data_IF_395211750893
#
_entry.id   IF_395211750893
#
_cell.length_a   1.000
_cell.length_b   1.000
_cell.length_c   1.000
_cell.angle_alpha   90.00
_cell.angle_beta   90.00
_cell.angle_gamma   90.00
#
_symmetry.space_group_name_H-M   'P 1'
#
loop_
_entity.id
_entity.type
_entity.pdbx_description
1 polymer ?
#
# COMPACT_ATOMS: atom_id res chain seq x y z
N UNK A 1 -12.81 -2.68 -1.41
CA UNK A 1 -12.19 -1.75 -0.31
C UNK A 1 -12.91 -1.01 0.67
N UNK A 2 -13.58 -1.08 1.44
CA UNK A 2 -13.93 -0.11 2.28
C UNK A 2 -14.07 1.44 2.73
N UNK A 3 -14.48 1.93 2.25
CA UNK A 3 -14.67 3.27 2.12
C UNK A 3 -14.05 4.01 3.75
N UNK A 4 -14.60 3.19 4.83
CA UNK A 4 -13.77 3.51 6.13
C UNK A 4 -12.79 2.99 6.40
N UNK A 5 -11.60 2.43 5.24
CA UNK A 5 -10.71 2.42 5.47
C UNK A 5 -9.73 3.10 4.81
N UNK A 6 -10.38 3.89 4.06
CA UNK A 6 -9.32 4.94 3.54
C UNK A 6 -8.97 6.33 4.11
N UNK A 7 -8.03 6.51 3.83
CA UNK A 7 -7.51 8.15 4.74
C UNK A 7 -6.64 9.24 3.25
N UNK A 8 -6.52 10.17 3.09
CA UNK A 8 -5.98 11.03 2.95
C UNK A 8 -4.31 10.32 2.91
N UNK A 9 -3.62 10.66 1.85
CA UNK A 9 -2.41 10.34 1.18
C UNK A 9 -2.46 8.78 0.89
N UNK A 10 -3.80 8.04 1.37
CA UNK A 10 -3.32 6.90 0.33
C UNK A 10 -3.66 6.40 -1.37
N UNK A 11 -2.87 5.48 -1.09
CA UNK A 11 -2.50 5.61 -2.89
C UNK A 11 -3.75 4.43 -3.22
N UNK A 12 -4.68 4.65 -4.62
CA UNK A 12 -5.16 4.03 -5.18
C UNK A 12 -5.40 4.32 -6.25
N UNK A 13 -5.86 3.22 -7.31
CA UNK A 13 -6.12 3.04 -8.21
C UNK A 13 -7.58 3.43 -9.29
N UNK A 14 -7.08 4.60 -10.15
CA UNK A 14 -8.24 5.01 -10.76
C UNK A 14 -8.30 4.51 -12.20
N UNK A 15 -8.97 4.57 -13.25
CA UNK A 15 -8.82 4.30 -14.56
C UNK A 15 -7.27 3.78 -15.07
N UNK A 16 -7.09 2.45 -14.34
CA UNK A 16 -5.32 2.24 -14.90
C UNK A 16 -4.09 2.91 -14.23
N UNK A 17 -4.44 4.47 -13.81
CA UNK A 17 -3.76 5.04 -13.07
C UNK A 17 -3.77 5.25 -12.04
N UNK A 18 -2.38 5.88 -10.58
CA UNK A 18 -2.41 5.80 -9.84
C UNK A 18 -2.18 7.18 -9.50
N UNK A 19 -3.35 7.23 -8.26
CA UNK A 19 -3.64 9.00 -7.33
C UNK A 19 -3.37 8.65 -6.19
N UNK A 20 -2.92 9.95 -5.67
CA UNK A 20 -3.22 10.23 -3.99
C UNK A 20 -4.35 10.48 -3.19
N UNK A 21 -5.20 10.30 -2.79
CA UNK A 21 -6.13 10.78 -1.83
C UNK A 21 -6.33 11.81 -1.38
N UNK A 22 -6.60 12.77 -1.52
CA UNK A 22 -6.30 14.39 -0.94
C UNK A 22 -7.43 14.84 -0.25
N UNK A 23 -8.69 14.19 -0.68
CA UNK A 23 -10.01 14.86 0.37
C UNK A 23 -10.74 13.49 0.25
N UNK A 24 -11.37 13.69 1.39
CA UNK A 24 -12.51 12.37 1.22
C UNK A 24 -14.22 13.33 2.02
N UNK A 25 -15.12 13.50 1.28
CA UNK A 25 -16.27 14.12 1.96
C UNK A 25 -17.35 13.19 1.09
N UNK A 26 -18.70 13.51 2.08
CA UNK A 26 -19.98 12.86 1.83
C UNK A 26 -20.42 14.16 0.92
N UNK A 27 -21.90 13.52 -0.08
CA UNK A 27 -22.39 14.48 -0.44
C UNK A 27 -23.75 14.11 0.28
N UNK A 28 -25.01 14.97 0.14
CA UNK A 28 -26.30 15.47 0.96
C UNK A 28 -27.01 14.08 0.29
N UNK A 29 -26.73 13.23 -0.27
CA UNK A 29 -27.52 11.57 -0.94
C UNK A 29 -26.58 10.67 0.02
N UNK A 30 -25.89 10.74 1.00
CA UNK A 30 -24.84 10.11 1.82
C UNK A 30 -23.55 9.22 1.44
N UNK A 31 -23.42 9.38 -0.23
CA UNK A 31 -22.61 8.80 -0.69
C UNK A 31 -21.50 9.42 -0.86
N UNK A 32 -20.34 8.12 -0.20
CA UNK A 32 -18.68 9.10 -0.53
C UNK A 32 -18.49 9.46 -1.53
N UNK A 33 -17.51 10.44 -1.10
CA UNK A 33 -16.70 10.86 -2.73
C UNK A 33 -15.37 11.11 -2.30
N UNK A 34 -14.11 11.04 -3.29
CA UNK A 34 -13.10 11.37 -2.99
C UNK A 34 -12.62 12.25 -3.86
N UNK A 35 -11.58 13.34 -3.44
CA UNK A 35 -10.61 13.96 -4.48
C UNK A 35 -9.66 13.34 -4.65
N UNK A 36 -8.87 13.18 -5.95
CA UNK A 36 -7.81 12.40 -5.85
C UNK A 36 -6.98 12.91 -6.94
N UNK A 37 -5.56 12.59 -7.19
CA UNK A 37 -4.33 13.46 -7.43
C UNK A 37 -3.68 12.83 -7.48
N UNK A 38 -2.86 13.12 -8.99
CA UNK A 38 -1.68 12.39 -9.32
C UNK A 38 -0.88 13.71 -10.42
N UNK A 39 0.37 13.85 -10.66
CA UNK A 39 0.85 14.76 -11.25
C UNK A 39 0.30 15.23 -12.07
N UNK A 40 -0.58 15.23 -12.99
CA UNK A 40 -1.18 15.04 -14.84
C UNK A 40 -3.00 15.99 -14.02
N UNK A 41 -3.74 15.27 -13.21
CA UNK A 41 -5.17 15.24 -13.24
C UNK A 41 -4.95 15.60 -11.71
N UNK A 42 -6.20 16.70 -11.33
CA UNK A 42 -6.90 16.51 -9.79
C UNK A 42 -8.72 16.53 -10.24
N UNK A 43 -8.97 15.14 -9.56
CA UNK A 43 -10.49 15.47 -10.18
C UNK A 43 -11.03 14.58 -8.63
N UNK A 44 -12.45 14.84 -8.38
CA UNK A 44 -13.65 13.92 -7.48
C UNK A 44 -13.92 12.71 -8.14
N UNK A 45 -14.25 11.83 -7.73
CA UNK A 45 -14.58 10.62 -8.10
C UNK A 45 -15.96 10.12 -6.95
N UNK A 46 -16.52 8.99 -7.25
CA UNK A 46 -17.77 8.05 -6.67
C UNK A 46 -16.42 7.05 -5.62
N UNK A 47 -16.36 7.10 -4.07
CA UNK A 47 -15.34 6.30 -3.90
C UNK A 47 -14.89 4.81 -3.40
N UNK A 48 -16.89 4.29 -4.65
CA UNK A 48 -16.77 3.00 -5.00
C UNK A 48 -15.64 2.84 -6.06
N UNK A 49 -16.19 3.90 -7.24
CA UNK A 49 -15.35 3.80 -8.43
C UNK A 49 -13.34 3.85 -8.43
N UNK A 50 -12.98 4.01 -7.44
CA UNK A 50 -11.69 3.88 -7.14
C UNK A 50 -11.33 2.26 -6.96
N UNK A 51 -9.95 1.80 -7.09
CA UNK A 51 -9.68 0.31 -6.79
C UNK A 51 -8.34 0.19 -5.62
N UNK A 52 -8.20 -0.68 -5.18
CA UNK A 52 -7.03 -0.72 -3.92
C UNK A 52 -6.00 -1.12 -5.18
N UNK A 53 -4.88 -0.90 -4.78
CA UNK A 53 -3.48 -1.23 -5.24
C UNK A 53 -3.32 -2.48 -4.64
N UNK A 54 -2.67 -3.70 -5.14
CA UNK A 54 -2.16 -4.90 -4.65
C UNK A 54 -0.61 -5.19 -4.34
N UNK A 55 -0.15 -5.04 -3.25
CA UNK A 55 1.21 -5.24 -3.18
C UNK A 55 2.08 -5.80 -3.76
N UNK A 56 2.99 -5.49 -4.74
CA UNK A 56 3.77 -6.65 -5.41
C UNK A 56 5.03 -6.27 -4.93
N UNK A 57 6.41 -7.22 -5.30
CA UNK A 57 7.70 -6.89 -5.20
C UNK A 57 8.28 -5.66 -5.80
N UNK A 58 7.64 -5.18 -6.91
CA UNK A 58 8.13 -3.88 -6.85
C UNK A 58 7.69 -2.82 -5.90
N UNK A 59 6.32 -3.12 -5.25
CA UNK A 59 5.67 -1.99 -4.76
C UNK A 59 6.70 -2.39 -2.97
N UNK A 60 6.99 -3.39 -3.00
CA UNK A 60 7.34 -3.41 -1.49
C UNK A 60 9.16 -2.88 -1.69
N UNK A 61 9.83 -2.81 -2.73
CA UNK A 61 10.98 -2.30 -3.11
C UNK A 61 11.04 -0.59 -3.11
N UNK A 62 10.16 -0.23 -3.54
CA UNK A 62 9.44 0.90 -3.81
C UNK A 62 9.61 2.04 -1.89
N UNK A 63 8.78 0.70 -0.90
CA UNK A 63 8.90 1.21 0.07
C UNK A 63 9.92 0.77 1.38
N UNK A 64 11.11 0.60 0.27
CA UNK A 64 12.68 0.54 0.88
C UNK A 64 12.54 -1.25 1.81
N UNK A 65 11.43 -1.84 1.67
CA UNK A 65 11.90 -3.52 1.31
C UNK A 65 13.32 -3.59 1.01
N UNK A 66 13.66 -5.18 1.59
CA UNK A 66 14.62 -5.70 0.38
C UNK A 66 14.55 -6.83 0.33
N UNK A 67 14.49 -8.09 -0.18
CA UNK A 67 14.52 -8.95 0.04
C UNK A 67 16.07 -9.84 0.40
N UNK A 68 15.29 -10.67 1.61
CA UNK A 68 16.29 -11.24 2.33
C UNK A 68 16.49 -12.49 2.40
N UNK A 69 15.25 -13.45 1.99
CA UNK A 69 15.25 -15.14 2.06
C UNK A 69 13.65 -15.31 0.75
N UNK A 70 14.69 -16.20 0.36
CA UNK A 70 13.69 -16.92 -0.75
C UNK A 70 13.89 -18.59 -0.94
N UNK A 71 12.71 -19.13 -1.07
CA UNK A 71 12.72 -20.41 -0.83
C UNK A 71 11.72 -20.98 -2.05
N UNK A 72 11.06 -22.19 -2.02
CA UNK A 72 9.95 -22.73 -2.65
C UNK A 72 8.66 -22.36 -2.63
N UNK A 73 8.53 -22.26 -0.89
CA UNK A 73 6.98 -21.69 -0.51
C UNK A 73 7.06 -20.04 -0.24
N UNK A 74 8.31 -19.34 0.42
CA UNK A 74 7.78 -17.81 0.60
C UNK A 74 8.91 -17.24 0.20
N UNK A 75 8.65 -15.73 -0.21
CA UNK A 75 9.57 -15.19 -0.58
C UNK A 75 9.59 -13.75 0.51
N UNK A 76 11.21 -13.46 1.53
CA UNK A 76 10.51 -12.67 2.57
C UNK A 76 11.38 -11.36 2.11
N UNK A 77 10.64 -9.86 2.33
CA UNK A 77 11.15 -9.00 2.45
C UNK A 77 11.42 -8.43 3.84
N UNK A 78 12.50 -7.53 3.61
CA UNK A 78 12.57 -6.69 4.45
C UNK A 78 13.05 -5.45 5.00
N UNK A 79 12.61 -4.50 5.80
CA UNK A 79 13.69 -3.37 6.05
C UNK A 79 14.33 -3.15 6.79
N UNK A 80 15.17 -2.04 6.79
CA UNK A 80 16.25 -1.64 7.65
C UNK A 80 15.71 -1.70 9.18
N UNK A 81 14.56 -1.24 9.67
CA UNK A 81 13.74 -1.56 10.55
C UNK A 81 13.55 -2.79 11.02
N UNK A 82 14.43 -3.60 12.03
CA UNK A 82 14.02 -5.40 11.40
C UNK A 82 12.98 -6.27 12.11
N UNK A 83 12.31 -4.94 12.54
CA UNK A 83 10.70 -5.93 13.16
C UNK A 83 9.50 -5.68 12.45
N UNK A 84 9.80 -5.21 10.96
CA UNK A 84 8.73 -5.33 9.91
C UNK A 84 9.54 -6.09 8.83
N UNK A 85 8.19 -6.88 8.22
CA UNK A 85 9.03 -8.21 7.25
C UNK A 85 7.51 -8.27 6.30
N UNK A 86 7.73 -8.28 5.23
CA UNK A 86 6.59 -9.08 4.36
C UNK A 86 7.12 -9.80 3.85
N UNK A 87 5.89 -11.17 3.66
CA UNK A 87 6.31 -12.43 3.38
C UNK A 87 4.91 -12.63 2.16
N UNK A 88 5.68 -12.98 1.26
CA UNK A 88 4.34 -13.49 -0.07
C UNK A 88 5.24 -15.09 -0.20
N UNK A 89 4.00 -15.22 -0.07
CA UNK A 89 3.34 -16.90 0.46
C UNK A 89 3.17 -17.66 -1.45
N UNK A 90 4.25 -18.50 -1.90
CA UNK A 90 4.03 -18.94 -3.11
C UNK A 90 3.34 -20.27 -3.39
N UNK A 91 2.45 -20.74 -2.43
CA UNK A 91 1.52 -21.98 -2.16
C UNK A 91 0.03 -21.08 -3.08
N UNK A 92 -0.57 -22.12 -3.25
CA UNK A 92 -1.88 -21.69 -3.63
C UNK A 92 -2.76 -21.42 -2.58
N UNK A 93 -2.58 -21.37 -0.97
CA UNK A 93 -3.63 -21.33 -0.33
C UNK A 93 -3.09 -19.94 0.25
N UNK A 94 -1.52 -19.29 0.59
CA UNK A 94 -1.78 -17.87 0.61
C UNK A 94 -1.76 -17.98 1.98
N UNK A 95 -1.73 -18.91 2.89
CA UNK A 95 -1.80 -18.65 4.58
C UNK A 95 -0.83 -17.65 5.15
N UNK A 96 0.73 -17.82 4.37
CA UNK A 96 1.33 -16.56 5.25
C UNK A 96 2.19 -15.81 4.88
N UNK A 97 1.00 -15.05 3.60
CA UNK A 97 0.79 -13.54 3.01
C UNK A 97 0.80 -13.11 3.75
N UNK A 98 1.17 -11.85 3.60
CA UNK A 98 0.96 -10.68 3.91
C UNK A 98 2.31 -9.68 4.87
N UNK A 99 2.19 -9.18 5.53
CA UNK A 99 3.02 -8.27 7.18
C UNK A 99 3.36 -8.95 8.41
N UNK A 100 4.69 -8.75 8.76
CA UNK A 100 5.17 -9.22 9.99
C UNK A 100 5.29 -8.14 10.92
N UNK A 101 5.12 -8.34 11.89
CA UNK A 101 5.61 -7.41 12.87
C UNK A 101 5.41 -7.45 14.53
N UNK A 102 7.08 -7.66 14.66
CA UNK A 102 7.61 -7.78 15.86
C UNK A 102 7.00 -10.22 16.08
N UNK A 103 6.95 -10.34 14.69
CA UNK A 103 6.79 -11.79 14.58
C UNK A 103 5.07 -11.98 14.43
N UNK A 104 4.05 -11.00 14.91
CA UNK A 104 2.75 -11.45 14.16
C UNK A 104 2.42 -11.18 12.56
N UNK A 105 1.63 -12.25 12.46
CA UNK A 105 1.03 -11.73 10.92
C UNK A 105 0.19 -10.98 11.38
N UNK A 106 0.13 -10.23 9.92
CA UNK A 106 -0.85 -9.39 10.05
C UNK A 106 -1.56 -9.63 8.36
N UNK A 107 -2.84 -9.69 8.21
CA UNK A 107 -3.28 -9.77 6.94
C UNK A 107 -3.15 -8.14 6.49
N UNK A 108 -2.27 -8.07 4.74
CA UNK A 108 -2.15 -6.84 3.92
C UNK A 108 -1.89 -7.39 3.21
N UNK A 109 -3.24 -7.05 2.09
CA UNK A 109 -3.23 -7.25 0.97
C UNK A 109 -2.53 -6.24 -0.51
N UNK A 110 -2.99 -4.94 0.21
CA UNK A 110 -2.99 -3.41 -0.29
C UNK A 110 -2.47 -2.84 0.30
N UNK A 111 -1.93 -1.71 -0.58
CA UNK A 111 -0.77 -0.50 -0.84
C UNK A 111 -1.73 0.59 1.00
N UNK A 112 -2.69 0.57 0.74
CA UNK A 112 -3.54 1.39 1.66
C UNK A 112 -3.78 0.57 3.18
N UNK A 113 -3.97 -0.22 3.06
CA UNK A 113 -3.74 -1.31 4.22
C UNK A 113 -2.29 -0.92 4.97
N UNK A 114 -0.93 -1.02 4.23
CA UNK A 114 0.35 -0.72 4.71
C UNK A 114 0.43 0.29 4.91
N UNK A 115 0.13 1.43 4.36
CA UNK A 115 0.07 3.22 4.39
C UNK A 115 -0.27 3.03 5.76
N UNK A 116 -1.33 2.99 6.09
CA UNK A 116 -2.34 2.80 7.36
C UNK A 116 -1.77 2.11 8.17
N UNK A 117 -1.11 0.99 8.50
CA UNK A 117 -0.50 0.63 9.70
C UNK A 117 0.75 0.96 9.75
N UNK A 118 1.66 1.32 8.82
CA UNK A 118 3.25 2.32 8.70
C UNK A 118 2.63 3.54 9.40
N UNK A 119 1.65 4.36 8.87
CA UNK A 119 1.10 5.98 9.85
C UNK A 119 1.15 5.83 11.22
N UNK A 120 0.31 4.67 11.39
CA UNK A 120 0.11 4.61 12.71
C UNK A 120 0.89 3.81 13.55
N UNK A 121 2.24 3.25 13.57
CA UNK A 121 3.49 2.81 13.54
C UNK A 121 4.76 4.25 14.02
N UNK A 122 4.25 4.91 12.67
CA UNK A 122 5.92 5.30 13.13
C UNK A 122 5.62 7.26 13.11
N UNK A 123 4.32 7.38 12.85
CA UNK A 123 3.31 8.66 13.12
C UNK A 123 3.59 9.61 11.53
N UNK A 124 4.08 8.89 10.55
CA UNK A 124 4.28 9.42 9.15
C UNK A 124 4.40 8.60 8.14
N UNK A 125 4.09 9.11 6.86
CA UNK A 125 3.93 8.39 5.36
C UNK A 125 5.30 7.32 5.27
N UNK A 126 4.53 5.75 4.76
CA UNK A 126 6.23 5.54 3.96
C UNK A 126 6.59 6.29 3.17
N UNK A 127 8.29 6.43 3.17
CA UNK A 127 8.46 7.04 1.68
C UNK A 127 9.02 6.28 0.65
N UNK A 128 7.83 6.79 -0.16
CA UNK A 128 8.51 6.12 -1.44
C UNK A 128 9.83 6.24 -1.71
N UNK A 129 10.95 5.35 -1.69
CA UNK A 129 12.35 5.60 -2.69
C UNK A 129 11.44 5.41 -4.54
N UNK A 130 11.90 6.78 -4.87
CA UNK A 130 12.04 6.38 -6.50
C UNK A 130 12.95 6.34 -6.76
N UNK A 131 13.73 5.38 -7.53
CA UNK A 131 15.03 4.60 -8.06
C UNK A 131 15.55 5.91 -8.83
N UNK A 132 16.44 6.52 -7.88
CA UNK A 132 17.29 7.57 -8.63
C UNK A 132 18.04 6.38 -9.12
N UNK A 133 18.33 6.23 -10.37
CA UNK A 133 19.39 5.50 -11.10
C UNK A 133 20.66 6.31 -10.77
N UNK A 134 21.70 5.98 -9.64
CA UNK A 134 22.56 6.02 -9.55
C UNK A 134 23.57 6.22 -10.54
N UNK A 135 23.68 7.28 -11.45
CA UNK A 135 25.10 7.52 -12.66
C UNK A 135 26.49 7.32 -12.05
N UNK A 136 26.73 5.97 -12.34
CA UNK A 136 28.20 5.93 -11.96
C UNK A 136 29.31 6.86 -12.05
#
# INVERSE_FOLDING_TARGET
MNVADLKIKNLVEYKNQIYTITEIFQSLEQAYFVKIENDIHSISVPADSIKPIKITEEWLEKFGFSRTYSSDQIIRYERPETFIKYDIDLSSRKILEGLKIYGNSIKCKYIHEFQNIFSCLFGKEPSVKYGYLETK
#
